data_IF_941740167168
#
_entry.id   IF_941740167168
#
_cell.length_a   1.000
_cell.length_b   1.000
_cell.length_c   1.000
_cell.angle_alpha   90.00
_cell.angle_beta   90.00
_cell.angle_gamma   90.00
#
_symmetry.space_group_name_H-M   'P 1'
#
loop_
_entity.id
_entity.type
_entity.pdbx_description
1 polymer ?
#
# COMPACT_ATOMS: atom_id res chain seq x y z
N UNK A 1 -22.65 5.50 13.17
CA UNK A 1 -22.07 4.12 12.93
C UNK A 1 -20.93 4.68 12.27
N UNK A 2 -19.31 4.17 13.00
CA UNK A 2 -18.32 4.32 12.37
C UNK A 2 -17.66 3.56 11.81
N UNK A 3 -17.45 4.26 10.13
CA UNK A 3 -17.12 3.24 9.10
C UNK A 3 -15.39 3.27 8.47
N UNK A 4 -14.70 2.64 8.34
CA UNK A 4 -13.42 2.68 7.90
C UNK A 4 -13.42 3.77 6.61
N UNK A 5 -12.20 5.07 6.45
CA UNK A 5 -12.28 5.98 5.98
C UNK A 5 -10.54 5.81 5.70
N UNK A 6 -10.02 6.60 4.62
CA UNK A 6 -8.56 6.72 4.47
C UNK A 6 -8.42 8.55 3.66
N UNK A 7 -7.69 8.77 4.68
CA UNK A 7 -7.16 10.25 4.53
C UNK A 7 -6.24 10.56 3.38
N UNK A 8 -6.10 11.90 2.90
CA UNK A 8 -4.88 12.50 2.19
C UNK A 8 -3.64 11.77 2.84
N UNK A 9 -3.32 11.73 4.12
CA UNK A 9 -1.79 11.03 4.63
C UNK A 9 -1.84 9.98 4.42
N UNK A 10 -2.43 9.12 3.48
CA UNK A 10 -2.28 8.02 3.39
C UNK A 10 -1.35 7.90 2.17
N UNK A 11 -0.17 7.51 2.62
CA UNK A 11 1.06 7.07 1.23
C UNK A 11 0.76 5.60 1.11
N UNK A 12 0.23 4.76 1.06
CA UNK A 12 -0.08 3.48 0.05
C UNK A 12 1.19 2.72 1.05
N UNK A 13 1.48 2.81 1.63
CA UNK A 13 2.64 1.98 2.71
C UNK A 13 2.31 0.66 2.47
N UNK A 14 0.63 0.29 2.78
CA UNK A 14 0.46 -1.28 2.24
C UNK A 14 0.79 -2.12 4.32
N UNK A 15 1.09 -0.87 5.27
CA UNK A 15 1.04 -1.60 6.74
C UNK A 15 -0.23 -1.87 6.92
N UNK A 16 -1.65 -1.52 6.65
CA UNK A 16 -3.09 -1.71 7.09
C UNK A 16 -3.31 -3.28 6.57
N UNK A 17 -3.00 -3.45 5.19
CA UNK A 17 -3.09 -4.64 4.71
C UNK A 17 -2.51 -5.53 5.32
N UNK A 18 -1.32 -5.88 5.59
CA UNK A 18 0.03 -6.65 5.48
C UNK A 18 -0.66 -7.28 7.55
N UNK A 19 -1.45 -6.41 8.07
CA UNK A 19 -1.79 -7.04 9.60
C UNK A 19 -3.29 -6.82 9.66
N UNK A 20 -3.90 -6.80 8.27
CA UNK A 20 -5.45 -7.43 8.52
C UNK A 20 -5.40 -8.78 8.61
N UNK A 21 -6.21 -9.28 9.83
CA UNK A 21 -6.34 -10.64 10.00
C UNK A 21 -7.56 -11.06 9.32
N UNK A 22 -8.76 -10.57 8.87
CA UNK A 22 -9.76 -10.81 8.52
C UNK A 22 -9.67 -10.68 6.97
N UNK A 23 -8.18 -9.78 6.11
CA UNK A 23 -8.27 -10.09 4.88
C UNK A 23 -9.22 -9.08 4.21
N UNK A 24 -9.58 -7.80 4.96
CA UNK A 24 -10.58 -7.03 4.79
C UNK A 24 -10.36 -5.66 4.12
N UNK A 25 -8.92 -5.51 3.62
CA UNK A 25 -8.17 -4.61 3.05
C UNK A 25 -7.18 -4.97 1.63
N UNK A 26 -7.52 -4.77 0.60
CA UNK A 26 -6.30 -4.98 -0.78
C UNK A 26 -6.30 -3.57 -1.19
N UNK A 27 -5.57 -4.18 -2.40
CA UNK A 27 -5.72 -3.08 -3.76
C UNK A 27 -5.80 -3.61 -4.69
N UNK A 28 -5.82 -2.67 -5.96
CA UNK A 28 -5.77 -2.93 -7.27
C UNK A 28 -4.98 -1.65 -7.87
N UNK A 29 -3.88 -2.46 -8.65
CA UNK A 29 -3.32 -0.91 -9.57
C UNK A 29 -3.49 -0.99 -11.36
N UNK A 30 -4.11 0.14 -11.63
CA UNK A 30 -4.52 0.71 -12.39
C UNK A 30 -2.84 1.41 -13.54
N UNK A 31 -3.08 1.81 -14.69
CA UNK A 31 -2.76 2.35 -15.50
C UNK A 31 -1.96 3.36 -14.33
N UNK A 32 -2.68 4.41 -13.85
CA UNK A 32 -2.22 5.62 -13.07
C UNK A 32 -1.98 5.44 -11.48
N UNK A 33 -3.00 4.63 -11.14
CA UNK A 33 -3.47 4.78 -9.59
C UNK A 33 -3.34 3.13 -9.22
N UNK A 34 -2.52 3.36 -7.57
CA UNK A 34 -3.05 2.46 -6.85
C UNK A 34 -4.51 2.53 -5.86
N UNK A 35 -5.48 2.13 -6.25
CA UNK A 35 -6.92 1.88 -5.34
C UNK A 35 -6.81 0.69 -4.03
N UNK A 36 -6.84 1.33 -3.11
CA UNK A 36 -7.00 0.59 -1.89
C UNK A 36 -8.61 0.24 -1.53
N UNK A 37 -8.78 -0.84 -1.40
CA UNK A 37 -10.04 -1.86 -1.39
C UNK A 37 -10.48 -2.02 -0.07
N UNK A 38 -11.29 -1.73 0.49
CA UNK A 38 -12.22 -2.06 1.50
C UNK A 38 -13.20 -3.11 1.64
N UNK A 39 -13.69 -3.97 2.25
CA UNK A 39 -14.62 -4.78 2.10
C UNK A 39 -15.14 -5.18 3.65
N UNK A 40 -16.45 -3.83 4.03
CA UNK A 40 -17.13 -4.21 5.62
C UNK A 40 -17.59 -5.53 5.68
N UNK A 41 -17.80 -6.46 4.53
CA UNK A 41 -18.55 -7.49 5.14
C UNK A 41 -17.32 -8.71 5.30
N UNK A 42 -15.98 -8.96 5.38
CA UNK A 42 -15.17 -9.08 6.28
C UNK A 42 -14.40 -8.24 6.90
N UNK A 43 -14.50 -7.38 7.23
CA UNK A 43 -14.06 -6.64 8.27
C UNK A 43 -14.52 -6.84 10.10
N UNK A 44 -13.43 -7.21 10.89
CA UNK A 44 -14.08 -7.95 11.82
C UNK A 44 -14.02 -6.47 12.90
N UNK A 45 -13.80 -5.41 12.51
CA UNK A 45 -13.97 -4.16 13.59
C UNK A 45 -12.61 -4.07 14.65
N UNK A 46 -11.82 -4.69 14.26
CA UNK A 46 -10.83 -4.94 14.97
C UNK A 46 -10.04 -3.90 15.32
N UNK A 47 -9.73 -2.48 14.28
CA UNK A 47 -9.40 -1.64 14.78
C UNK A 47 -7.63 -1.53 14.37
N UNK A 48 -7.28 -2.90 14.13
CA UNK A 48 -5.55 -3.23 13.81
C UNK A 48 -5.39 -2.21 12.42
N UNK A 49 -6.00 -2.13 11.91
CA UNK A 49 -5.51 -0.88 10.83
C UNK A 49 -5.03 0.94 11.17
N UNK A 50 -5.91 1.09 12.15
CA UNK A 50 -5.94 2.12 12.54
C UNK A 50 -4.53 2.22 13.46
N UNK A 51 -4.66 1.44 14.27
CA UNK A 51 -3.20 1.17 15.37
C UNK A 51 -1.86 1.00 14.68
N UNK A 52 -2.04 0.52 13.32
CA UNK A 52 -0.50 0.43 12.62
C UNK A 52 -0.22 1.42 11.68
N UNK A 53 -0.91 2.06 11.53
CA UNK A 53 -1.09 3.51 10.30
C UNK A 53 -0.09 4.04 10.68
N UNK A 54 1.15 3.88 10.16
CA UNK A 54 2.14 5.31 10.45
C UNK A 54 2.18 6.54 9.93
N UNK A 55 1.19 6.62 9.49
CA UNK A 55 0.41 8.43 8.66
C UNK A 55 -0.28 8.51 9.70
N UNK A 56 -1.59 8.20 10.18
CA UNK A 56 -2.35 7.78 10.78
C UNK A 56 -3.31 8.42 9.98
N UNK A 57 -3.35 7.75 9.07
CA UNK A 57 -4.27 8.15 8.21
C UNK A 57 -5.45 7.53 7.67
N UNK A 58 -5.73 6.36 8.89
CA UNK A 58 -7.37 5.43 8.90
C UNK A 58 -7.97 6.31 9.96
N UNK A 59 -9.22 6.57 9.05
CA UNK A 59 -10.30 7.02 10.40
C UNK A 59 -11.78 6.30 10.31
N UNK A 60 -12.56 6.66 11.11
CA UNK A 60 -13.83 6.45 11.16
C UNK A 60 -14.90 6.71 10.84
N UNK A 61 -15.83 6.81 9.88
CA UNK A 61 -16.82 8.50 9.80
C UNK A 61 -18.09 8.37 9.04
N UNK A 62 -17.76 7.61 7.76
CA UNK A 62 -18.74 7.72 6.59
C UNK A 62 -19.03 6.12 5.93
N UNK A 63 -19.87 5.71 5.40
CA UNK A 63 -20.96 5.07 5.15
C UNK A 63 -20.29 4.01 3.36
N UNK A 64 -19.76 2.90 3.71
CA UNK A 64 -19.07 2.06 2.65
C UNK A 64 -20.55 1.11 2.66
N UNK A 65 -20.72 0.53 1.01
CA UNK A 65 -21.79 -0.95 0.56
C UNK A 65 -21.12 -1.65 1.03
N UNK A 66 -22.03 -2.50 1.05
CA UNK A 66 -21.61 -3.89 1.75
C UNK A 66 -20.36 -4.86 0.68
N UNK A 67 -19.89 -4.20 -0.09
CA UNK A 67 -19.10 -4.52 -1.00
C UNK A 67 -17.25 -4.18 -0.75
N UNK A 68 -16.61 -4.94 -2.02
CA UNK A 68 -15.07 -3.90 -2.28
C UNK A 68 -15.28 -2.72 -2.35
N UNK A 69 -15.12 -1.93 -1.33
CA UNK A 69 -15.12 -0.40 -1.83
C UNK A 69 -13.79 -0.06 -2.28
N UNK A 70 -13.72 1.28 -2.64
CA UNK A 70 -12.40 2.18 -3.05
C UNK A 70 -12.65 2.94 -1.77
N UNK A 71 -11.55 2.94 -0.87
CA UNK A 71 -11.46 4.11 0.25
C UNK A 71 -9.89 4.91 -0.08
N UNK A 72 -9.31 4.95 -1.32
CA UNK A 72 -8.41 5.36 -1.40
C UNK A 72 -7.89 5.45 -2.97
N UNK A 73 -7.58 6.29 -3.24
CA UNK A 73 -6.69 6.09 -4.75
C UNK A 73 -5.33 7.39 -4.56
N UNK A 74 -3.81 6.44 -5.31
CA UNK A 74 -2.94 7.07 -5.06
C UNK A 74 -2.53 6.85 -6.50
N UNK A 75 -1.70 7.96 -6.99
CA UNK A 75 -0.57 8.07 -7.72
C UNK A 75 0.49 7.30 -7.99
N UNK A 76 0.29 6.51 -8.78
CA UNK A 76 1.85 5.44 -9.01
C UNK A 76 2.88 6.21 -9.75
N UNK A 77 4.37 5.38 -8.83
CA UNK A 77 5.83 5.80 -9.30
C UNK A 77 5.92 5.05 -9.85
N UNK A 78 6.68 5.17 -11.26
CA UNK A 78 6.87 4.67 -12.38
C UNK A 78 8.50 4.78 -12.38
N UNK A 79 9.21 3.77 -12.92
CA UNK A 79 10.83 3.93 -13.40
C UNK A 79 11.15 4.57 -14.19
N UNK A 80 11.54 5.45 -14.54
CA UNK A 80 11.70 6.12 -15.62
C UNK A 80 12.75 5.65 -16.75
N UNK A 81 13.76 4.27 -16.15
CA UNK A 81 14.20 3.88 -16.97
C UNK A 81 13.72 2.51 -17.81
N UNK A 82 13.26 1.45 -17.02
CA UNK A 82 12.38 0.26 -17.44
C UNK A 82 10.83 0.61 -17.47
N UNK A 83 10.06 1.48 -16.88
CA UNK A 83 8.99 1.84 -16.87
C UNK A 83 8.21 0.88 -16.19
N UNK A 84 8.22 0.42 -15.44
CA UNK A 84 7.74 -0.41 -14.45
C UNK A 84 7.35 0.34 -12.94
N UNK A 85 6.07 -0.09 -12.43
CA UNK A 85 5.42 0.37 -11.74
C UNK A 85 6.14 -0.39 -10.22
N UNK A 86 6.98 0.57 -9.10
CA UNK A 86 7.17 0.55 -8.04
C UNK A 86 6.09 0.92 -6.64
N UNK A 87 5.93 1.76 -6.49
CA UNK A 87 5.29 2.23 -5.56
C UNK A 87 4.35 3.72 -5.77
N UNK A 88 3.80 4.17 -4.96
CA UNK A 88 2.69 5.27 -5.12
C UNK A 88 3.74 6.66 -5.11
N UNK A 89 3.04 7.72 -5.96
CA UNK A 89 4.18 8.78 -5.76
C UNK A 89 3.83 9.67 -4.22
N UNK A 90 3.24 9.46 -2.71
CA UNK A 90 2.97 10.08 -2.12
C UNK A 90 4.18 8.66 -1.22
N UNK A 91 4.17 7.91 -1.36
CA UNK A 91 5.77 6.95 -1.01
C UNK A 91 6.52 7.59 -1.38
N UNK A 92 6.71 7.55 -1.83
CA UNK A 92 8.27 8.16 -2.83
C UNK A 92 8.88 9.41 -1.71
N UNK A 93 7.77 10.48 -2.07
CA UNK A 93 7.98 11.68 -1.04
C UNK A 93 8.83 10.86 0.54
N UNK A 94 8.03 10.27 1.02
CA UNK A 94 8.11 10.15 2.63
C UNK A 94 9.23 9.52 2.44
N UNK A 95 9.83 8.72 1.72
CA UNK A 95 10.99 7.92 1.47
C UNK A 95 12.00 8.64 0.98
N UNK A 96 12.13 9.73 0.11
CA UNK A 96 12.61 10.96 -0.12
C UNK A 96 13.48 12.03 1.42
N UNK A 97 11.79 11.84 2.23
CA UNK A 97 12.42 12.69 3.61
C UNK A 97 12.98 11.84 4.48
N UNK A 98 12.50 10.23 4.84
CA UNK A 98 13.20 9.60 5.52
C UNK A 98 14.95 9.13 5.11
N UNK A 99 14.83 8.80 4.07
CA UNK A 99 16.41 8.17 3.93
C UNK A 99 17.35 8.71 2.78
N UNK A 100 16.89 10.18 3.15
CA UNK A 100 17.59 11.27 2.63
C UNK A 100 18.30 10.66 0.73
N UNK A 101 17.97 9.93 0.10
CA UNK A 101 18.52 9.45 -1.06
C UNK A 101 17.29 10.20 -1.94
N UNK A 102 17.48 11.24 -2.51
CA UNK A 102 16.87 11.79 -3.59
C UNK A 102 16.62 10.78 -5.19
N UNK A 103 15.39 10.02 -4.67
CA UNK A 103 14.86 9.26 -6.30
C UNK A 103 14.81 10.18 -7.11
N UNK A 104 15.84 9.65 -8.71
CA UNK A 104 15.45 9.86 -10.10
C UNK A 104 16.39 9.26 -11.06
N UNK A 105 15.73 8.56 -11.96
CA UNK A 105 16.63 7.90 -12.64
C UNK A 105 17.25 6.23 -12.32
N UNK A 106 15.80 5.26 -11.97
CA UNK A 106 16.12 3.91 -11.73
C UNK A 106 16.60 2.62 -12.65
N UNK A 107 16.82 1.59 -12.15
CA UNK A 107 17.63 0.30 -13.32
C UNK A 107 18.81 1.05 -13.40
N UNK A 108 19.88 0.07 -13.27
CA UNK A 108 20.15 -1.47 -12.83
C UNK A 108 19.78 -1.91 -11.67
N UNK A 109 18.07 -2.53 -12.18
CA UNK A 109 17.64 -3.27 -11.55
C UNK A 109 16.73 -2.47 -9.88
N UNK A 110 16.21 -1.12 -9.97
CA UNK A 110 15.73 -0.50 -8.92
C UNK A 110 16.32 0.03 -7.82
N UNK A 111 17.78 -0.25 -7.62
CA UNK A 111 18.87 -0.28 -8.26
C UNK A 111 19.15 -0.86 -6.87
N UNK A 112 19.57 -2.34 -7.26
CA UNK A 112 19.51 -3.24 -6.63
C UNK A 112 19.08 -3.42 -5.70
N UNK A 113 17.16 -2.88 -5.83
CA UNK A 113 15.78 -3.25 -5.77
C UNK A 113 15.94 -2.75 -4.32
N UNK A 114 15.36 -1.60 -3.98
CA UNK A 114 15.06 -1.01 -3.00
C UNK A 114 16.59 -1.29 -2.05
N UNK A 115 17.37 -0.91 -2.32
CA UNK A 115 18.46 -2.02 -2.24
C UNK A 115 19.06 -2.36 -0.52
N UNK A 116 18.64 -3.74 -0.62
CA UNK A 116 18.35 -4.12 0.69
C UNK A 116 17.68 -3.49 0.95
N UNK A 117 17.31 -2.15 1.73
CA UNK A 117 16.16 -1.26 1.42
C UNK A 117 14.86 -1.69 2.05
N UNK A 118 14.74 -1.98 3.29
CA UNK A 118 16.10 -1.27 4.51
C UNK A 118 17.00 -2.65 5.27
N UNK A 119 17.12 -3.43 4.67
CA UNK A 119 17.93 -5.32 5.04
C UNK A 119 17.09 -5.99 5.89
N UNK A 120 16.40 -5.44 7.06
CA UNK A 120 15.79 -5.60 8.55
C UNK A 120 14.92 -4.38 9.00
N UNK A 121 13.65 -4.18 7.62
CA UNK A 121 12.00 -3.59 8.41
C UNK A 121 10.89 -5.09 8.37
N UNK A 122 11.29 -5.95 8.12
CA UNK A 122 10.24 -6.63 7.25
C UNK A 122 10.98 -8.59 7.24
N UNK A 123 11.62 -8.93 8.51
CA UNK A 123 12.16 -10.25 8.06
C UNK A 123 11.00 -11.95 8.64
N UNK A 124 10.01 -11.21 7.50
CA UNK A 124 8.81 -11.83 7.62
C UNK A 124 7.64 -11.74 7.12
N UNK A 125 7.65 -11.78 5.73
CA UNK A 125 6.49 -11.98 4.88
C UNK A 125 7.04 -12.24 3.62
N UNK A 126 6.69 -13.76 2.95
CA UNK A 126 6.64 -14.39 1.78
C UNK A 126 5.78 -13.51 1.27
N UNK A 127 6.20 -12.81 -0.40
CA UNK A 127 5.87 -12.52 -1.59
C UNK A 127 4.50 -13.32 -1.58
N UNK A 128 3.43 -13.09 -1.11
CA UNK A 128 2.26 -13.72 -1.94
C UNK A 128 2.20 -14.01 -3.32
N UNK A 129 2.17 -15.04 -3.93
CA UNK A 129 1.73 -16.04 -5.07
C UNK A 129 1.02 -15.05 -6.17
N UNK A 130 2.48 -15.70 -7.28
CA UNK A 130 1.69 -15.73 -8.62
C UNK A 130 1.02 -17.06 -8.57
N UNK A 131 -0.35 -16.33 -9.31
CA UNK A 131 -1.42 -17.28 -9.48
C UNK A 131 -0.93 -17.40 -11.31
N UNK A 132 -0.35 -18.84 -11.37
CA UNK A 132 -0.18 -19.36 -13.04
C UNK A 132 0.82 -20.19 -12.34
N UNK A 133 0.13 -21.75 -12.09
CA UNK A 133 0.06 -22.76 -11.74
C UNK A 133 -1.08 -24.12 -11.73
N UNK A 134 -1.75 -24.33 -12.44
CA UNK A 134 -2.63 -25.28 -12.65
C UNK A 134 -2.12 -25.98 -13.76
N UNK A 135 -2.08 -27.44 -13.45
CA UNK A 135 -1.87 -28.48 -13.96
C UNK A 135 -3.08 -29.22 -13.38
#
# INVERSE_FOLDING_TARGET
MAYFQVNDKCNGCLACLQNCPANAIDFKDSEAERKLMHNIARCARCGNCWRICPQKAIEFDKMLANQWDEVAALDLARCEVCGEILYTSAFRKTLAEKTGSPEKSLCTLHKEALNLKISAHFAGHKPGRTKDEVI
#
